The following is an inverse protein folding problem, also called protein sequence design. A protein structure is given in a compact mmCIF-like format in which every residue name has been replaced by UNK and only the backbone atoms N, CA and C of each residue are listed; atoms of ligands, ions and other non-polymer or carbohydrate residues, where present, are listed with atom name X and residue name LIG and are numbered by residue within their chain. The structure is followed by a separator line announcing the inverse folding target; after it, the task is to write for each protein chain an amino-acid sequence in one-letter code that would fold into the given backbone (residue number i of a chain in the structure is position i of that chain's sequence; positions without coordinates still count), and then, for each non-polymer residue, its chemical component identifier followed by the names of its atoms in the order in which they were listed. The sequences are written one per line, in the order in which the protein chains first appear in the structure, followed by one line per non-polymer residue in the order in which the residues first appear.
data_IF_767882163148
#
_entry.id   IF_767882163148
#
_cell.length_a   1.000
_cell.length_b   1.000
_cell.length_c   1.000
_cell.angle_alpha   90.00
_cell.angle_beta   90.00
_cell.angle_gamma   90.00
#
_symmetry.space_group_name_H-M   'P 1'
#
loop_
_entity.id
_entity.type
_entity.pdbx_description
1 polymer ?
#
# COMPACT_ATOMS: atom_id res chain seq x y z
N UNK A 1 -16.19 -17.22 -14.24
CA UNK A 1 -14.53 -17.46 -13.72
C UNK A 1 -14.55 -16.22 -13.06
N UNK A 2 -14.37 -15.06 -13.79
CA UNK A 2 -14.57 -13.57 -13.01
C UNK A 2 -14.67 -12.96 -11.62
N UNK A 3 -15.56 -13.79 -10.98
CA UNK A 3 -16.41 -13.77 -9.45
C UNK A 3 -15.90 -14.31 -8.39
N UNK A 4 -14.87 -14.84 -8.79
CA UNK A 4 -14.01 -15.71 -7.91
C UNK A 4 -12.86 -15.10 -6.71
N UNK A 5 -11.96 -14.50 -7.75
CA UNK A 5 -10.72 -14.19 -6.38
C UNK A 5 -10.97 -13.27 -5.17
N UNK A 6 -11.76 -11.95 -5.19
CA UNK A 6 -12.53 -11.38 -3.97
C UNK A 6 -12.86 -12.33 -2.89
N UNK A 7 -13.76 -13.16 -3.35
CA UNK A 7 -14.39 -13.76 -2.64
C UNK A 7 -13.78 -15.11 -2.35
N UNK A 8 -12.55 -15.68 -2.59
CA UNK A 8 -11.77 -16.28 -2.53
C UNK A 8 -10.66 -16.27 -1.36
N UNK A 9 -10.13 -14.70 -1.78
CA UNK A 9 -8.76 -14.39 -1.05
C UNK A 9 -9.61 -13.64 0.17
N UNK A 10 -11.14 -12.78 0.35
CA UNK A 10 -11.83 -12.84 1.52
C UNK A 10 -11.92 -13.89 2.47
N UNK A 11 -12.34 -15.38 1.52
CA UNK A 11 -12.47 -16.64 2.31
C UNK A 11 -11.43 -17.48 2.97
N UNK A 12 -9.99 -17.40 2.24
CA UNK A 12 -8.69 -17.56 2.96
C UNK A 12 -8.51 -16.89 4.28
N UNK A 13 -8.95 -15.95 4.35
CA UNK A 13 -8.52 -14.89 5.12
C UNK A 13 -8.98 -15.10 6.75
N UNK A 14 -10.54 -15.19 5.85
CA UNK A 14 -11.32 -16.17 7.34
C UNK A 14 -11.13 -17.16 7.71
N UNK A 15 -10.91 -18.04 6.64
CA UNK A 15 -10.54 -20.06 7.18
C UNK A 15 -9.03 -19.89 8.27
N UNK A 16 -8.32 -18.31 7.63
CA UNK A 16 -6.57 -18.37 8.79
C UNK A 16 -7.41 -18.02 10.33
N UNK A 17 -7.79 -16.99 10.09
CA UNK A 17 -8.45 -15.82 10.92
C UNK A 17 -8.62 -17.16 12.28
N UNK A 18 -10.07 -17.74 11.73
CA UNK A 18 -10.64 -18.84 12.71
C UNK A 18 -10.06 -19.89 12.85
N UNK A 19 -8.82 -20.12 12.32
CA UNK A 19 -7.89 -21.30 12.76
C UNK A 19 -6.66 -20.76 13.44
N UNK A 20 -6.21 -19.58 13.39
CA UNK A 20 -5.77 -18.77 14.52
C UNK A 20 -6.07 -18.34 15.21
N UNK A 21 -6.93 -18.07 15.52
CA UNK A 21 -8.20 -17.31 16.70
C UNK A 21 -9.31 -17.52 16.77
N UNK A 22 -9.73 -18.94 17.47
CA UNK A 22 -11.09 -19.41 17.43
C UNK A 22 -11.86 -18.57 18.07
N UNK A 23 -13.36 -18.73 17.96
CA UNK A 23 -14.10 -17.89 18.64
C UNK A 23 -14.14 -18.00 20.37
N UNK A 24 -14.17 -17.07 20.83
CA UNK A 24 -13.94 -16.42 22.54
C UNK A 24 -12.87 -17.02 23.18
N UNK A 25 -11.34 -17.45 22.69
CA UNK A 25 -9.97 -17.30 22.90
C UNK A 25 -9.58 -16.53 22.91
N UNK A 26 -9.12 -15.82 21.42
CA UNK A 26 -8.51 -14.49 21.09
C UNK A 26 -9.39 -13.55 20.33
N UNK A 27 -8.86 -12.36 20.31
CA UNK A 27 -9.30 -11.35 19.61
C UNK A 27 -8.14 -11.26 18.83
N UNK A 28 -9.01 -10.47 17.25
CA UNK A 28 -8.49 -10.45 16.25
C UNK A 28 -8.40 -8.48 15.76
N UNK A 29 -7.56 -7.87 15.42
CA UNK A 29 -7.73 -6.77 14.76
C UNK A 29 -6.90 -7.10 12.96
N UNK A 30 -8.27 -6.72 12.30
CA UNK A 30 -7.67 -6.71 10.88
C UNK A 30 -6.80 -5.24 10.70
N UNK A 31 -5.78 -5.47 9.72
CA UNK A 31 -5.22 -4.29 9.27
C UNK A 31 -5.25 -4.78 7.80
N UNK A 32 -5.51 -3.46 6.94
CA UNK A 32 -5.46 -3.76 5.17
C UNK A 32 -5.16 -2.56 4.35
N UNK A 33 -4.05 -3.09 3.61
CA UNK A 33 -3.84 -1.55 2.61
C UNK A 33 -3.87 -1.97 1.25
N UNK A 34 -4.78 -0.93 0.81
CA UNK A 34 -5.03 -1.04 -0.81
C UNK A 34 -5.87 -2.50 -0.92
N UNK A 35 -5.54 -3.19 -1.69
CA UNK A 35 -6.40 -4.39 -2.03
C UNK A 35 -6.58 -5.37 -0.83
N UNK A 36 -5.86 -5.30 0.33
CA UNK A 36 -5.78 -6.07 1.49
C UNK A 36 -6.73 -5.26 2.45
N UNK A 37 -7.08 -3.86 1.76
CA UNK A 37 -8.34 -2.98 2.88
C UNK A 37 -9.23 -3.52 2.61
N UNK A 38 -9.87 -3.43 1.13
CA UNK A 38 -10.84 -4.37 0.50
C UNK A 38 -11.12 -5.86 1.05
N UNK A 39 -9.84 -6.34 0.96
CA UNK A 39 -10.23 -7.92 1.74
C UNK A 39 -10.81 -7.72 2.94
N UNK A 40 -10.10 -7.05 3.93
CA UNK A 40 -10.38 -7.00 5.62
C UNK A 40 -11.67 -6.27 5.76
N UNK A 41 -11.73 -5.58 5.12
CA UNK A 41 -13.05 -4.93 5.06
C UNK A 41 -14.77 -6.26 4.64
N UNK A 42 -14.28 -6.83 3.38
CA UNK A 42 -15.46 -8.06 3.31
C UNK A 42 -15.46 -9.36 4.46
N UNK A 43 -14.25 -9.45 4.93
CA UNK A 43 -13.88 -10.72 5.94
C UNK A 43 -14.13 -10.20 7.03
N UNK A 44 -14.37 -8.74 7.52
CA UNK A 44 -14.56 -8.49 8.36
C UNK A 44 -16.25 -9.05 9.25
N UNK A 45 -17.16 -9.45 8.21
CA UNK A 45 -18.46 -9.66 8.55
C UNK A 45 -18.57 -11.30 8.64
N UNK A 46 -17.88 -11.89 9.29
CA UNK A 46 -17.84 -13.33 8.90
C UNK A 46 -16.76 -13.23 10.20
N UNK A 47 -15.97 -13.13 10.58
CA UNK A 47 -14.72 -13.41 11.65
C UNK A 47 -15.07 -13.02 13.07
N UNK A 48 -15.88 -13.42 14.09
CA UNK A 48 -16.28 -13.65 14.90
C UNK A 48 -15.55 -12.92 16.00
N UNK A 49 -14.45 -13.28 16.04
CA UNK A 49 -13.43 -12.61 17.45
C UNK A 49 -13.02 -11.49 16.90
N UNK A 50 -13.20 -10.55 15.69
CA UNK A 50 -12.90 -9.29 15.25
C UNK A 50 -13.25 -8.02 15.90
N UNK A 51 -12.23 -7.67 16.56
CA UNK A 51 -12.41 -6.42 18.24
C UNK A 51 -12.09 -4.98 17.27
N UNK A 52 -11.47 -4.95 15.72
CA UNK A 52 -11.34 -3.71 15.01
C UNK A 52 -10.81 -3.80 14.16
N UNK A 53 -10.93 -2.78 12.91
CA UNK A 53 -10.65 -3.02 11.70
C UNK A 53 -9.99 -1.27 10.89
N UNK A 54 -8.64 -1.82 10.62
CA UNK A 54 -8.08 -0.92 10.19
C UNK A 54 -7.89 -0.82 8.77
N UNK A 55 -8.20 0.28 7.94
CA UNK A 55 -7.78 0.42 6.50
C UNK A 55 -6.76 1.46 6.11
N UNK A 56 -5.54 0.77 5.62
CA UNK A 56 -4.75 1.85 4.65
C UNK A 56 -5.04 2.76 3.51
N UNK A 57 -4.47 3.69 3.27
CA UNK A 57 -4.70 4.11 1.62
C UNK A 57 -5.65 3.23 0.60
N UNK A 58 -6.78 3.27 0.74
CA UNK A 58 -7.68 2.53 0.29
C UNK A 58 -9.27 3.45 0.33
N UNK A 59 -9.77 4.21 -0.67
CA UNK A 59 -10.82 4.81 -0.65
C UNK A 59 -11.91 4.40 -2.12
N UNK A 60 -12.83 3.96 -1.78
CA UNK A 60 -13.52 3.79 -3.44
C UNK A 60 -13.76 4.63 -4.23
N UNK A 61 -13.93 5.97 -3.88
CA UNK A 61 -13.88 6.83 -5.44
C UNK A 61 -12.98 7.09 -6.20
N UNK A 62 -11.83 7.14 -5.25
CA UNK A 62 -10.53 7.69 -5.92
C UNK A 62 -9.47 6.24 -6.23
N UNK A 63 -10.10 4.84 -5.29
CA UNK A 63 -9.36 3.75 -6.22
C UNK A 63 -9.89 3.40 -7.37
N UNK A 64 -11.58 3.99 -7.37
CA UNK A 64 -11.83 3.48 -8.73
C UNK A 64 -11.64 4.38 -10.32
N UNK A 65 -11.06 5.53 -9.95
CA UNK A 65 -10.55 7.11 -10.53
C UNK A 65 -9.13 6.32 -10.94
N UNK A 66 -7.98 5.90 -10.19
CA UNK A 66 -7.27 5.29 -10.29
C UNK A 66 -6.70 3.77 -11.16
N UNK A 67 -7.51 3.08 -11.16
CA UNK A 67 -7.52 1.76 -11.90
C UNK A 67 -6.87 2.16 -13.44
N UNK A 68 -7.45 3.05 -14.17
CA UNK A 68 -7.19 3.60 -15.29
C UNK A 68 -5.16 3.54 -15.86
N UNK A 69 -4.43 4.42 -14.48
CA UNK A 69 -3.79 4.70 -14.27
C UNK A 69 -2.30 3.13 -14.28
N UNK A 70 -3.15 2.65 -13.38
CA UNK A 70 -2.70 1.37 -12.77
C UNK A 70 -2.07 0.68 -13.85
N UNK A 71 -2.24 0.44 -14.82
CA UNK A 71 -1.71 -0.23 -16.02
C UNK A 71 -0.16 0.66 -16.49
N UNK A 72 -0.31 2.10 -16.85
CA UNK A 72 0.84 2.38 -17.02
C UNK A 72 2.14 2.56 -16.20
N UNK A 73 1.45 2.13 -15.28
CA UNK A 73 2.25 2.09 -13.80
C UNK A 73 2.89 0.79 -13.59
N UNK A 74 2.01 -0.18 -13.89
CA UNK A 74 2.73 -1.59 -13.61
C UNK A 74 3.05 -1.88 -14.96
N UNK A 75 3.28 -1.36 -15.99
CA UNK A 75 4.50 -1.47 -17.72
C UNK A 75 5.36 -0.89 -17.32
N UNK A 76 5.59 -0.03 -16.50
CA UNK A 76 7.01 1.31 -16.02
C UNK A 76 7.81 0.40 -15.36
N UNK A 77 7.14 -1.27 -14.95
CA UNK A 77 8.68 -1.50 -14.11
C UNK A 77 9.09 -2.65 -15.06
N UNK A 78 10.58 -2.82 -13.90
CA UNK A 78 11.65 -3.61 -15.09
C UNK A 78 10.76 -4.92 -15.13
N UNK A 79 10.95 -5.49 -15.74
CA UNK A 79 10.77 -7.08 -16.08
C UNK A 79 11.62 -8.23 -15.36
N UNK A 80 12.79 -7.74 -15.25
CA UNK A 80 13.72 -8.72 -13.97
C UNK A 80 14.50 -7.64 -13.59
N UNK A 81 15.00 -8.49 -12.76
CA UNK A 81 16.51 -7.68 -11.60
C UNK A 81 17.44 -8.64 -11.62
N UNK A 82 18.85 -8.08 -11.52
CA UNK A 82 19.91 -9.02 -11.60
C UNK A 82 20.06 -9.43 -10.35
N UNK A 83 19.63 -9.23 -9.37
CA UNK A 83 20.24 -9.43 -8.02
C UNK A 83 18.48 -8.76 -6.93
N UNK A 84 18.40 -9.84 -5.60
CA UNK A 84 17.99 -9.20 -4.67
C UNK A 84 18.42 -7.77 -4.55
N UNK A 85 20.05 -7.43 -4.20
CA UNK A 85 20.19 -5.87 -3.90
C UNK A 85 19.59 -5.27 -4.92
N UNK A 86 19.62 -5.14 -6.46
CA UNK A 86 19.19 -4.74 -7.68
C UNK A 86 17.59 -4.24 -7.37
N UNK A 87 17.09 -5.26 -7.06
CA UNK A 87 15.83 -5.12 -6.82
C UNK A 87 15.28 -4.18 -5.64
N UNK A 88 15.99 -4.34 -4.43
CA UNK A 88 16.03 -3.49 -3.80
C UNK A 88 16.32 -2.07 -3.86
N UNK A 89 17.70 -1.79 -4.42
CA UNK A 89 17.85 -0.39 -5.08
C UNK A 89 16.72 0.13 -6.08
N UNK A 90 16.18 -0.66 -6.69
CA UNK A 90 15.11 -0.08 -7.52
C UNK A 90 14.03 0.03 -6.55
N UNK A 91 13.43 -0.72 -5.94
CA UNK A 91 12.75 -0.28 -5.17
C UNK A 91 12.68 1.11 -4.08
N UNK A 92 14.11 1.52 -3.48
CA UNK A 92 14.13 2.69 -2.50
C UNK A 92 14.35 4.03 -3.29
N UNK A 93 15.58 3.57 -4.42
CA UNK A 93 15.66 4.71 -5.03
C UNK A 93 14.36 5.06 -6.86
N UNK A 94 13.58 4.20 -7.04
CA UNK A 94 12.27 4.45 -7.56
C UNK A 94 11.17 5.11 -6.94
N UNK A 95 11.27 5.01 -5.52
CA UNK A 95 10.22 6.14 -4.40
C UNK A 95 8.67 5.33 -4.96
N UNK A 96 9.30 4.06 -4.44
CA UNK A 96 8.08 2.65 -4.33
C UNK A 96 7.88 2.24 -3.09
N UNK A 97 9.36 2.74 -2.20
CA UNK A 97 9.61 2.97 -0.77
C UNK A 97 10.15 4.04 -0.17
N UNK A 98 10.32 4.50 0.73
CA UNK A 98 11.14 5.68 0.81
C UNK A 98 12.03 4.97 2.55
N UNK A 99 11.58 3.92 2.63
CA UNK A 99 12.58 3.28 3.96
C UNK A 99 13.33 2.06 3.30
N UNK A 100 14.31 2.48 3.30
CA UNK A 100 15.64 1.50 2.87
C UNK A 100 15.24 -0.11 3.44
N UNK A 101 14.99 0.54 5.13
CA UNK A 101 15.25 -0.72 5.82
C UNK A 101 13.56 -1.89 5.43
N UNK A 102 12.73 -0.99 5.63
CA UNK A 102 11.58 -1.92 4.94
C UNK A 102 11.73 -2.27 3.65
N UNK A 103 12.48 -1.63 2.71
CA UNK A 103 12.53 -2.04 1.23
C UNK A 103 13.75 -3.50 1.20
N UNK A 104 14.48 -3.56 2.45
CA UNK A 104 15.45 -4.54 2.43
C UNK A 104 14.39 -5.55 3.34
N UNK A 105 13.16 -5.38 3.54
CA UNK A 105 12.74 -6.69 4.23
C UNK A 105 11.56 -7.35 3.19
N UNK A 106 10.86 -6.27 2.16
CA UNK A 106 9.67 -6.25 1.93
C UNK A 106 10.18 -6.80 0.32
N UNK A 107 10.80 -6.29 -0.17
CA UNK A 107 11.21 -6.30 -1.71
C UNK A 107 11.72 -7.89 -2.19
N UNK A 108 12.09 -8.51 -0.87
CA UNK A 108 12.46 -10.03 -1.51
C UNK A 108 11.10 -10.89 -1.41
N UNK A 109 10.49 -10.92 -0.86
CA UNK A 109 8.84 -11.08 -0.94
C UNK A 109 7.93 -10.76 -2.07
N UNK A 110 8.28 -9.98 -2.83
CA UNK A 110 7.74 -9.34 -4.39
C UNK A 110 8.24 -10.33 -5.42
N UNK A 111 9.52 -11.07 -5.79
CA UNK A 111 10.49 -11.76 -6.70
C UNK A 111 10.99 -12.74 -6.30
N UNK A 112 10.47 -13.33 -7.66
CA UNK A 112 11.06 -15.27 -7.60
C UNK A 112 12.25 -15.18 -8.89
N UNK A 113 13.34 -16.12 -8.28
CA UNK A 113 13.85 -16.38 -9.14
C UNK A 113 14.08 -17.30 -10.28
N UNK A 114 14.03 -16.83 -11.39
CA UNK A 114 13.81 -16.90 -12.50
C UNK A 114 14.23 -18.88 -12.77
N UNK A 115 15.19 -19.69 -12.47
CA UNK A 115 15.71 -20.65 -12.83
C UNK A 115 14.86 -21.60 -11.48
N UNK A 116 15.08 -21.49 -10.23
CA UNK A 116 14.85 -22.12 -9.36
C UNK A 116 13.07 -22.02 -9.23
N UNK A 117 12.26 -20.88 -9.45
CA UNK A 117 11.21 -20.41 -8.96
C UNK A 117 10.76 -20.38 -7.51
N UNK A 118 11.90 -20.33 -6.71
CA UNK A 118 11.97 -19.87 -5.54
C UNK A 118 11.50 -18.96 -5.06
N UNK A 119 11.04 -18.32 -3.50
CA UNK A 119 11.08 -17.25 -3.70
C UNK A 119 12.30 -16.49 -3.00
N UNK A 120 12.67 -15.30 -3.41
CA UNK A 120 13.67 -14.43 -3.08
C UNK A 120 14.06 -14.52 -1.31
N UNK A 121 13.30 -14.28 -0.51
CA UNK A 121 13.27 -14.28 0.57
C UNK A 121 13.69 -15.75 1.66
N UNK A 122 13.31 -16.85 0.60
CA UNK A 122 13.89 -18.24 0.86
C UNK A 122 15.28 -18.65 0.85
N UNK A 123 15.75 -17.42 -0.45
CA UNK A 123 17.37 -17.81 -0.56
C UNK A 123 18.33 -16.60 0.01
N UNK A 124 17.56 -15.74 0.87
CA UNK A 124 18.31 -14.75 1.61
C UNK A 124 19.82 -15.74 2.74
N UNK A 125 19.27 -16.52 3.14
CA UNK A 125 20.60 -16.72 3.58
C UNK A 125 21.72 -17.18 3.18
N UNK A 126 21.72 -17.29 1.31
CA UNK A 126 22.63 -17.47 0.99
C UNK A 126 23.33 -16.16 0.67
N UNK A 127 23.13 -14.51 0.99
CA UNK A 127 23.68 -13.75 0.96
C UNK A 127 24.04 -13.38 2.11
N UNK A 128 23.44 -13.34 3.06
CA UNK A 128 24.46 -12.93 4.42
C UNK A 128 26.01 -13.32 4.03
N UNK A 129 26.42 -14.48 3.83
CA UNK A 129 27.81 -15.04 2.93
C UNK A 129 28.51 -13.99 1.73
N UNK A 130 27.70 -13.47 1.46
CA UNK A 130 28.28 -12.69 -0.09
C UNK A 130 28.75 -11.59 0.37
N UNK A 131 30.05 -10.80 0.35
CA UNK A 131 30.39 -9.50 0.20
C UNK A 131 29.54 -9.23 -1.00
N UNK A 132 28.95 -8.11 -0.97
CA UNK A 132 28.59 -7.57 -1.74
C UNK A 132 29.03 -5.79 -1.75
N UNK A 133 29.82 -5.48 -2.45
CA UNK A 133 30.53 -4.13 -2.36
C UNK A 133 29.22 -2.64 -2.60
N UNK A 134 28.02 -2.85 -2.75
CA UNK A 134 27.15 -2.34 -3.55
C UNK A 134 25.74 -2.04 -2.65
N UNK A 135 26.08 -1.99 -1.69
CA UNK A 135 24.56 -1.49 -0.99
C UNK A 135 25.00 -0.13 -0.79
N UNK A 136 23.49 0.92 -0.89
CA UNK A 136 23.35 2.23 -0.74
C UNK A 136 23.02 2.07 1.13
N UNK A 137 24.69 3.11 1.60
CA UNK A 137 24.59 3.63 2.37
C UNK A 137 23.69 4.56 2.34
N UNK A 138 22.84 5.13 3.58
CA UNK A 138 21.95 6.10 4.13
C UNK A 138 22.12 7.57 3.61
N UNK A 139 22.42 8.10 2.48
CA UNK A 139 22.74 9.15 1.82
C UNK A 139 21.10 10.43 1.80
N UNK A 140 21.05 11.66 2.71
CA UNK A 140 19.89 11.90 2.28
C UNK A 140 19.22 12.80 1.41
N UNK A 141 18.04 11.72 0.23
CA UNK A 141 18.00 11.75 -0.97
C UNK A 141 17.10 13.20 -0.97
N UNK A 142 16.97 14.15 -1.04
CA UNK A 142 15.95 15.32 -1.75
C UNK A 142 14.46 14.26 -1.88
N UNK A 143 13.64 14.68 -1.19
CA UNK A 143 12.09 14.25 -1.20
C UNK A 143 11.95 14.59 -2.74
N UNK A 144 11.37 13.44 -3.23
CA UNK A 144 10.81 13.01 -5.04
C UNK A 144 9.32 12.02 -4.60
N UNK A 145 8.32 12.48 -4.69
CA UNK A 145 7.07 11.29 -5.32
C UNK A 145 7.53 11.23 -6.44
N UNK A 146 7.43 9.37 -6.36
CA UNK A 146 7.69 8.63 -7.46
C UNK A 146 7.08 8.94 -8.53
N UNK A 147 6.65 9.01 -9.47
CA UNK A 147 6.35 8.78 -10.89
C UNK A 147 4.59 7.40 -10.72
N UNK A 148 5.36 7.09 -9.79
CA UNK A 148 4.32 5.79 -9.22
C UNK A 148 3.34 5.44 -8.14
N UNK A 149 4.10 7.07 -7.29
CA UNK A 149 2.47 7.33 -6.05
C UNK A 149 1.21 7.53 -7.50
N UNK A 150 0.15 7.23 -7.02
CA UNK A 150 -1.42 7.65 -7.54
C UNK A 150 -1.16 8.77 -7.89
N UNK A 151 -1.15 9.56 -8.36
CA UNK A 151 -1.67 11.19 -7.81
C UNK A 151 -2.85 11.47 -8.72
N UNK A 152 -3.82 11.78 -7.79
CA UNK A 152 -5.09 12.15 -8.11
C UNK A 152 -5.13 13.61 -9.20
N UNK A 153 -5.42 13.74 -10.22
CA UNK A 153 -5.71 14.88 -11.05
C UNK A 153 -5.87 15.84 -10.00
N UNK A 154 -5.09 16.56 -10.16
CA UNK A 154 -5.60 18.52 -9.68
C UNK A 154 -6.27 19.02 -10.86
N UNK A 155 -7.53 19.17 -10.72
CA UNK A 155 -8.50 20.20 -11.47
C UNK A 155 -7.73 21.67 -11.46
N UNK A 156 -6.55 22.27 -12.26
CA UNK A 156 -6.38 23.28 -11.87
C UNK A 156 -7.59 24.48 -12.09
N UNK A 157 -8.13 24.89 -10.72
CA UNK A 157 -8.69 25.89 -10.59
C UNK A 157 -8.28 27.70 -11.42
N UNK A 158 -8.33 27.67 -12.59
CA UNK A 158 -8.30 28.82 -13.46
C UNK A 158 -8.91 30.23 -12.58
N UNK A 159 -8.22 31.04 -12.09
CA UNK A 159 -9.43 32.28 -12.11
C UNK A 159 -8.99 33.34 -12.77
N UNK A 160 -10.02 33.57 -13.86
CA UNK A 160 -10.05 34.99 -14.29
C UNK A 160 -9.03 35.59 -15.90
N UNK A 161 -10.17 34.85 -17.00
CA UNK A 161 -10.03 36.47 -17.93
C UNK A 161 -8.71 37.03 -18.69
N UNK A 162 -9.77 37.14 -20.18
CA UNK A 162 -8.79 38.07 -21.05
C UNK A 162 -7.76 36.92 -22.39
N UNK A 163 -8.34 36.66 -23.14
CA UNK A 163 -8.06 37.03 -24.56
C UNK A 163 -6.53 37.06 -25.11
N UNK A 164 -6.03 35.63 -25.67
CA UNK A 164 -5.12 35.68 -26.77
C UNK A 164 -4.57 34.14 -26.71
N UNK A 165 -4.57 33.85 -27.99
CA UNK A 165 -4.31 32.72 -28.06
C UNK A 165 -2.76 32.71 -28.30
N UNK A 166 -2.02 31.78 -27.64
CA UNK A 166 -0.82 31.29 -28.49
C UNK A 166 -0.70 29.68 -28.04
N UNK A 167 0.45 28.95 -28.55
CA UNK A 167 0.81 28.18 -29.34
C UNK A 167 0.50 26.64 -29.13
N UNK A 168 0.06 25.82 -29.76
CA UNK A 168 -0.16 24.18 -29.98
C UNK A 168 1.33 23.90 -29.57
N UNK A 169 1.37 23.36 -27.86
CA UNK A 169 2.54 22.87 -27.38
C UNK A 169 3.03 21.00 -27.90
N UNK A 170 4.23 21.19 -28.57
CA UNK A 170 5.14 20.36 -29.41
C UNK A 170 5.00 18.66 -27.95
N UNK A 171 4.70 17.98 -28.87
CA UNK A 171 4.58 16.02 -27.95
C UNK A 171 6.13 16.41 -27.24
N UNK A 172 6.20 16.52 -26.22
CA UNK A 172 7.60 15.92 -25.27
C UNK A 172 7.75 14.33 -25.31
N UNK A 173 8.12 13.90 -26.85
CA UNK A 173 8.87 12.58 -26.33
C UNK A 173 9.23 12.25 -25.02
N UNK A 174 8.71 11.06 -24.62
CA UNK A 174 8.85 10.16 -23.59
C UNK A 174 10.77 9.51 -23.76
N UNK A 175 11.45 10.17 -22.96
CA UNK A 175 12.72 9.92 -23.17
C UNK A 175 13.18 8.66 -22.36
N UNK A 176 12.85 7.34 -22.51
CA UNK A 176 13.40 6.12 -22.06
C UNK A 176 14.83 6.16 -21.35
N UNK A 177 15.08 5.74 -20.62
CA UNK A 177 16.24 5.83 -19.34
C UNK A 177 17.06 4.43 -20.31
N UNK A 178 18.05 5.20 -21.06
CA UNK A 178 18.80 4.26 -21.75
C UNK A 178 19.45 3.19 -20.95
N UNK A 179 18.61 1.52 -20.61
CA UNK A 179 19.18 0.56 -20.31
C UNK A 179 20.43 0.29 -21.49
N UNK A 180 21.53 0.14 -20.91
CA UNK A 180 22.54 -1.20 -21.51
C UNK A 180 22.26 -1.78 -21.93
N UNK A 181 22.33 -2.02 -23.09
CA UNK A 181 21.58 -3.60 -23.90
C UNK A 181 23.26 -4.59 -23.59
N UNK A 182 22.97 -4.84 -22.55
CA UNK A 182 23.96 -6.25 -22.02
C UNK A 182 22.90 -7.51 -22.78
N UNK A 183 23.75 -7.88 -24.24
CA UNK A 183 23.24 -9.03 -24.34
C UNK A 183 23.31 -10.04 -23.75
N UNK A 184 22.17 -11.15 -23.06
CA UNK A 184 22.11 -12.46 -22.79
C UNK A 184 22.21 -12.65 -21.23
N UNK A 185 21.63 -12.43 -20.24
CA UNK A 185 21.76 -13.84 -19.83
C UNK A 185 20.47 -14.28 -19.40
N UNK A 186 19.92 -14.59 -20.57
CA UNK A 186 18.60 -15.16 -20.54
C UNK A 186 17.90 -16.59 -19.81
N UNK A 187 18.85 -16.43 -18.59
CA UNK A 187 18.26 -17.32 -17.65
C UNK A 187 18.93 -17.15 -16.09
N UNK A 188 19.17 -15.95 -15.68
CA UNK A 188 19.36 -15.74 -14.45
C UNK A 188 19.24 -14.24 -13.96
N UNK A 189 18.70 -14.27 -12.42
CA UNK A 189 18.24 -13.27 -11.98
C UNK A 189 16.95 -13.75 -11.70
N UNK A 190 16.18 -12.13 -11.22
CA UNK A 190 14.91 -12.53 -10.46
C UNK A 190 13.52 -11.75 -11.34
N UNK A 191 12.76 -12.56 -11.44
CA UNK A 191 11.12 -11.44 -11.72
C UNK A 191 9.72 -11.29 -11.08
N UNK A 192 9.26 -10.42 -11.33
CA UNK A 192 7.74 -10.55 -10.21
C UNK A 192 7.45 -11.80 -9.80
N UNK A 193 6.93 -11.80 -8.27
CA UNK A 193 6.10 -12.96 -8.11
C UNK A 193 4.70 -13.61 -8.55
N UNK A 194 4.50 -12.27 -9.20
CA UNK A 194 3.04 -12.22 -9.57
C UNK A 194 3.03 -10.52 -10.32
N UNK A 195 2.30 -11.50 -11.68
CA UNK A 195 2.02 -10.48 -13.03
C UNK A 195 0.95 -10.04 -12.06
N UNK A 196 0.38 -8.90 -11.93
CA UNK A 196 -0.67 -8.15 -10.97
C UNK A 196 -1.67 -7.66 -12.03
N UNK A 197 -1.15 -7.44 -13.42
CA UNK A 197 -1.99 -6.80 -14.75
C UNK A 197 -2.86 -8.25 -15.48
N UNK A 198 -2.64 -9.63 -15.11
CA UNK A 198 -3.24 -10.41 -15.30
C UNK A 198 -4.66 -10.28 -14.34
N UNK A 199 -4.73 -9.46 -13.06
CA UNK A 199 -6.01 -9.80 -11.89
C UNK A 199 -6.96 -8.67 -12.54
N UNK A 200 -6.69 -7.36 -13.37
CA UNK A 200 -7.06 -6.49 -13.93
C UNK A 200 -8.60 -6.32 -13.79
N UNK A 201 -9.15 -7.61 -14.57
CA UNK A 201 -10.79 -8.08 -14.21
C UNK A 201 -11.39 -7.83 -13.30
N UNK A 202 -10.70 -7.96 -12.08
CA UNK A 202 -10.82 -8.05 -10.88
C UNK A 202 -10.85 -6.84 -9.88
N UNK A 203 -10.14 -5.67 -10.76
CA UNK A 203 -10.10 -4.65 -9.44
C UNK A 203 -10.86 -3.59 -9.23
N UNK A 204 -11.64 -3.63 -10.00
CA UNK A 204 -13.40 -3.10 -9.93
C UNK A 204 -14.08 -3.58 -8.93
N UNK A 205 -13.95 -4.60 -8.77
CA UNK A 205 -14.91 -5.62 -8.00
C UNK A 205 -14.35 -5.55 -6.63
N UNK A 206 -12.76 -5.41 -6.39
CA UNK A 206 -11.94 -4.90 -4.88
C UNK A 206 -12.70 -3.53 -4.54
N UNK A 207 -13.01 -2.56 -5.21
CA UNK A 207 -13.57 -1.53 -4.39
C UNK A 207 -14.55 -1.00 -4.52
N UNK A 208 -15.55 -1.65 -5.34
CA UNK A 208 -16.70 -1.27 -5.91
C UNK A 208 -17.77 -1.51 -4.07
N UNK A 209 -18.38 -0.87 -3.95
CA UNK A 209 -19.43 -0.86 -2.66
C UNK A 209 -18.74 -0.69 -1.42
N UNK A 210 -17.44 -0.35 -1.41
CA UNK A 210 -16.21 -0.60 -0.41
C UNK A 210 -16.08 0.65 0.76
N UNK A 211 -16.82 1.38 0.47
CA UNK A 211 -16.86 2.69 0.90
C UNK A 211 -18.55 2.52 2.36
N UNK A 212 -19.43 1.92 1.52
CA UNK A 212 -20.59 1.36 2.07
C UNK A 212 -19.96 0.40 3.45
N UNK A 213 -19.50 -0.85 3.04
CA UNK A 213 -18.98 -1.86 3.80
C UNK A 213 -18.24 -1.81 4.77
N UNK A 214 -17.01 -0.41 4.71
CA UNK A 214 -16.56 -0.36 5.85
C UNK A 214 -17.25 0.76 6.31
N UNK A 215 -18.70 1.44 6.24
CA UNK A 215 -19.22 1.98 7.26
C UNK A 215 -19.97 1.21 7.99
N UNK A 216 -20.34 0.10 7.18
CA UNK A 216 -21.60 -0.95 8.13
C UNK A 216 -20.96 -2.10 8.61
N UNK A 217 -19.56 -2.19 9.24
CA UNK A 217 -18.98 -3.23 10.02
C UNK A 217 -19.66 -2.81 11.43
N UNK A 218 -19.39 -3.80 12.55
CA UNK A 218 -19.66 -3.72 13.67
C UNK A 218 -18.63 -3.35 14.76
N UNK A 219 -17.20 -3.56 14.00
CA UNK A 219 -16.18 -2.83 15.33
C UNK A 219 -15.31 -1.29 15.17
N UNK A 220 -14.94 -0.91 15.80
CA UNK A 220 -14.53 0.52 15.67
C UNK A 220 -13.20 0.31 14.66
N UNK A 221 -13.53 1.16 14.14
CA UNK A 221 -13.00 1.30 12.82
C UNK A 221 -12.04 2.55 12.38
N UNK A 222 -10.32 2.57 11.89
CA UNK A 222 -10.02 3.97 11.54
C UNK A 222 -9.34 3.73 9.99
N UNK A 223 -8.92 4.81 9.34
CA UNK A 223 -8.86 4.95 8.08
C UNK A 223 -7.78 5.79 8.21
N UNK A 224 -6.95 5.30 7.68
CA UNK A 224 -5.43 6.20 7.32
C UNK A 224 -5.21 6.07 6.11
N UNK A 225 -4.49 7.44 5.82
CA UNK A 225 -4.70 7.93 4.30
C UNK A 225 -3.24 8.33 4.41
N UNK A 226 -2.69 8.41 3.13
CA UNK A 226 -1.38 9.62 2.79
C UNK A 226 -1.63 11.38 2.04
N UNK A 227 -2.78 11.04 1.68
CA UNK A 227 -3.77 12.27 1.18
C UNK A 227 -5.05 12.50 2.06
N UNK A 228 -5.37 13.42 2.59
CA UNK A 228 -6.64 13.86 2.78
C UNK A 228 -7.71 14.19 1.33
N UNK A 229 -7.01 14.67 0.27
CA UNK A 229 -7.53 14.78 -0.99
C UNK A 229 -7.99 13.25 -1.14
N UNK A 230 -9.89 13.24 -1.90
CA UNK A 230 -10.27 12.42 -2.17
C UNK A 230 -11.34 10.76 -1.65
N UNK A 231 -11.40 11.63 0.01
CA UNK A 231 -12.41 11.28 0.72
C UNK A 231 -13.49 11.28 -0.35
N UNK A 232 -14.40 9.75 -0.91
CA UNK A 232 -15.37 10.26 -1.25
C UNK A 232 -16.90 10.59 -0.43
N UNK A 233 -18.08 10.88 -1.08
CA UNK A 233 -18.85 11.32 -0.16
C UNK A 233 -19.40 10.39 0.69
N UNK A 234 -19.36 9.36 0.77
CA UNK A 234 -19.76 8.12 1.72
C UNK A 234 -19.08 8.50 3.34
N UNK A 235 -17.74 8.42 2.60
CA UNK A 235 -16.89 8.36 4.33
C UNK A 235 -16.59 9.82 4.42
N UNK A 236 -16.98 10.95 3.41
CA UNK A 236 -16.97 12.28 4.11
C UNK A 236 -17.83 12.73 5.08
N UNK A 237 -19.19 11.84 4.70
CA UNK A 237 -20.72 11.89 5.56
C UNK A 237 -20.29 11.10 6.97
N UNK A 238 -19.83 10.40 6.70
CA UNK A 238 -19.30 9.17 7.44
C UNK A 238 -18.73 9.61 8.74
N UNK A 239 -17.42 10.55 8.07
CA UNK A 239 -16.57 11.03 9.37
C UNK A 239 -17.08 12.57 9.52
N UNK A 240 -18.05 13.15 9.23
CA UNK A 240 -18.62 13.80 9.87
C UNK A 240 -19.51 13.44 10.94
N UNK A 241 -20.24 12.35 10.48
CA UNK A 241 -20.88 11.36 11.75
C UNK A 241 -19.96 10.47 13.29
N UNK A 242 -18.94 11.08 12.79
CA UNK A 242 -18.01 10.29 13.63
C UNK A 242 -18.12 8.37 13.63
N UNK A 243 -18.28 8.07 12.59
CA UNK A 243 -18.51 6.68 12.56
C UNK A 243 -17.05 5.74 12.38
N UNK A 244 -15.77 6.69 12.27
CA UNK A 244 -14.41 6.08 12.26
C UNK A 244 -13.64 7.07 12.53
N UNK A 245 -12.40 6.88 12.72
CA UNK A 245 -11.33 7.68 13.02
C UNK A 245 -10.61 7.54 11.65
N UNK A 246 -10.40 9.30 11.48
CA UNK A 246 -9.63 9.23 10.11
C UNK A 246 -8.37 9.61 10.68
N UNK A 247 -7.18 9.03 10.31
CA UNK A 247 -5.57 9.92 10.09
C UNK A 247 -5.25 9.72 8.70
N UNK A 248 -4.15 11.25 8.97
CA UNK A 248 -3.68 11.13 8.14
C UNK A 248 -2.07 11.41 7.79
N UNK A 249 -1.39 10.62 6.97
CA UNK A 249 -0.22 10.48 7.06
C UNK A 249 0.38 10.97 5.67
N UNK A 250 1.21 12.17 5.62
CA UNK A 250 1.58 13.54 4.76
C UNK A 250 3.12 12.82 4.87
N UNK A 251 3.96 12.65 3.30
CA UNK A 251 4.92 12.42 2.33
C UNK A 251 5.56 11.18 2.80
N UNK A 252 5.03 9.81 2.25
CA UNK A 252 4.66 8.84 2.01
C UNK A 252 4.58 8.41 0.58
N UNK A 253 5.76 7.46 0.08
CA UNK A 253 5.72 6.63 -1.24
C UNK A 253 3.99 5.94 -1.58
N UNK A 254 4.34 4.30 -2.03
CA UNK A 254 3.11 3.52 -2.12
C UNK A 254 2.35 2.91 -1.16
N UNK A 255 3.23 3.03 0.00
CA UNK A 255 3.36 2.09 0.89
C UNK A 255 3.31 3.02 2.72
N UNK A 256 2.15 3.76 3.02
CA UNK A 256 2.42 4.52 4.19
C UNK A 256 3.23 3.41 5.28
N UNK A 257 2.51 2.17 5.35
CA UNK A 257 3.35 1.41 6.40
C UNK A 257 5.07 1.35 6.48
N UNK A 258 5.25 0.72 5.23
CA UNK A 258 6.94 0.59 4.58
C UNK A 258 7.33 1.77 5.43
N UNK A 259 7.17 3.11 4.87
CA UNK A 259 7.72 4.08 4.99
C UNK A 259 7.47 4.99 6.08
N UNK A 260 6.37 4.98 7.07
CA UNK A 260 6.41 5.26 8.33
C UNK A 260 5.85 4.38 9.51
N UNK A 261 6.66 3.31 9.30
CA UNK A 261 6.23 2.13 10.16
C UNK A 261 6.03 2.31 11.72
N UNK A 262 6.84 3.53 12.38
CA UNK A 262 6.60 3.90 13.77
C UNK A 262 5.71 5.17 14.06
N UNK A 263 5.21 5.76 12.59
CA UNK A 263 4.07 6.25 12.95
C UNK A 263 2.68 5.35 12.77
N UNK A 264 2.20 4.46 12.19
CA UNK A 264 1.76 3.86 12.06
C UNK A 264 1.28 2.90 13.37
N UNK A 265 2.45 2.44 13.75
CA UNK A 265 2.22 1.65 14.87
C UNK A 265 2.02 2.75 15.96
N UNK A 266 2.21 3.57 16.55
CA UNK A 266 1.84 4.58 17.21
C UNK A 266 0.33 5.20 17.30
N UNK A 267 -0.28 5.24 16.22
CA UNK A 267 -1.86 5.68 15.66
C UNK A 267 -2.40 4.46 16.02
N UNK A 268 -1.85 3.49 15.31
CA UNK A 268 -3.15 2.03 15.55
C UNK A 268 -3.05 1.65 17.51
N UNK A 269 -1.86 1.88 17.90
CA UNK A 269 -1.87 1.31 19.05
C UNK A 269 -2.84 2.09 20.01
N UNK A 270 -2.40 3.12 19.69
CA UNK A 270 -3.51 4.67 20.76
C UNK A 270 -5.23 4.36 20.33
N UNK A 271 -4.96 4.34 19.02
CA UNK A 271 -6.42 3.73 18.74
C UNK A 271 -7.19 2.63 19.49
N UNK A 272 -6.57 1.02 19.62
CA UNK A 272 -6.69 -0.05 20.06
C UNK A 272 -6.74 0.79 21.69
N UNK A 273 -6.08 1.18 22.33
CA UNK A 273 -6.37 1.43 24.04
C UNK A 273 -7.31 2.13 23.97
N UNK A 274 -8.10 3.66 22.58
CA UNK A 274 -8.85 3.99 23.09
C UNK A 274 -10.14 3.48 22.81
N UNK A 275 -10.01 2.75 21.76
CA UNK A 275 -11.43 1.90 21.54
C UNK A 275 -11.65 0.02 22.60
N UNK A 276 -10.76 0.37 23.58
CA UNK A 276 -10.54 -0.76 24.54
C UNK A 276 -10.23 -2.40 24.40
N UNK A 277 -9.80 -1.97 22.95
CA UNK A 277 -9.39 -3.80 22.23
C UNK A 277 -8.42 -3.78 22.69
N UNK A 278 -7.26 -3.01 23.22
CA UNK A 278 -5.69 -3.57 23.59
C UNK A 278 -5.50 -2.87 25.28
N UNK A 279 -4.47 -3.37 25.59
CA UNK A 279 -4.00 -2.24 26.73
C UNK A 279 -2.60 -2.10 26.77
N UNK A 280 -1.94 -1.01 27.10
CA UNK A 280 -0.78 -0.36 27.53
C UNK A 280 -0.11 -1.36 27.91
N UNK A 281 1.34 -1.20 27.45
CA UNK A 281 2.69 -1.85 28.11
C UNK A 281 2.94 -0.67 28.78
N UNK A 282 3.28 -1.78 30.09
CA UNK A 282 4.26 -1.52 31.06
C UNK A 282 5.09 -0.25 30.89
N UNK A 283 5.12 1.09 31.46
CA UNK A 283 6.16 1.94 31.02
C UNK A 283 5.92 2.42 29.54
N UNK A 284 4.77 2.40 28.94
CA UNK A 284 4.12 3.41 27.60
C UNK A 284 3.58 4.52 28.13
N UNK A 285 4.26 5.27 27.79
CA UNK A 285 3.71 6.50 27.86
C UNK A 285 3.27 7.03 26.56
N UNK A 286 1.78 7.30 26.63
CA UNK A 286 0.89 7.76 25.37
C UNK A 286 1.90 9.38 24.66
N UNK A 287 2.14 9.56 23.83
CA UNK A 287 2.46 10.56 23.63
C UNK A 287 1.16 11.32 23.41
N UNK A 288 1.44 12.85 24.03
CA UNK A 288 0.59 13.48 23.96
C UNK A 288 0.38 14.26 22.47
N UNK A 289 -1.01 13.85 22.00
CA UNK A 289 -0.89 14.49 20.88
C UNK A 289 -1.33 16.06 20.89
N UNK A 290 -0.66 16.60 19.62
CA UNK A 290 -0.58 18.22 20.02
C UNK A 290 -1.64 18.97 19.92
N UNK A 291 -2.97 18.01 19.37
CA UNK A 291 -4.56 18.12 19.29
C UNK A 291 -5.62 17.71 20.77
N UNK A 292 -5.21 17.63 21.60
CA UNK A 292 -5.91 17.21 22.95
C UNK A 292 -6.28 18.75 23.73
N UNK A 293 -7.04 19.34 23.01
CA UNK A 293 -7.62 20.75 23.80
C UNK A 293 -8.90 19.92 24.38
N UNK A 294 -8.20 20.24 26.05
CA UNK A 294 -9.25 20.72 27.22
C UNK A 294 -10.69 20.82 26.61
#
# INVERSE_FOLDING_TARGET
MVRYFMVAATMDVINVANAIAPAGQSSIVLVGHSMGGAIAVNASYQIQSLVGLCVIDVVEGTALDALSSMQSILRGRPTHFKSIPHAIQWCYKGGQCHNLEAARVSMPGQIVNVQSGAMACDEWNLFENMNVPDMPHSAESSFRSSNFTIREGVEEVADHDVCGKPPLAEEKTFKVPTTSTGKGDEGSGYTWRIDLSKTETYWKHWFQGLSEKFLGTNVPRILMLANISGLDTKLTVGQMQGKFQLQVLAKTGHAVHEDQPHQVAEILSIYLVKQKCATTKAGFVMPLHPNVCC
#
